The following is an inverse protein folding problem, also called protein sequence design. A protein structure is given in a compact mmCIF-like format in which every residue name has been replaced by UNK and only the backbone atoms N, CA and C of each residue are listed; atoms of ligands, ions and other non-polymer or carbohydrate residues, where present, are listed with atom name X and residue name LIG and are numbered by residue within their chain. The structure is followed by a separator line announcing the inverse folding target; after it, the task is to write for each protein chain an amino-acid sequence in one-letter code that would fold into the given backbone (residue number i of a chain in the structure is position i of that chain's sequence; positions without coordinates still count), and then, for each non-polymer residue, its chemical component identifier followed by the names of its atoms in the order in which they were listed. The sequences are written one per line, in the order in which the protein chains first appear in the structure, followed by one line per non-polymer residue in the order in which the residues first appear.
data_IF_272027021499
#
_entry.id   IF_272027021499
#
_cell.length_a   1.000
_cell.length_b   1.000
_cell.length_c   1.000
_cell.angle_alpha   90.00
_cell.angle_beta   90.00
_cell.angle_gamma   90.00
#
_symmetry.space_group_name_H-M   'P 1'
#
loop_
_entity.id
_entity.type
_entity.pdbx_description
1 polymer ?
#
# COMPACT_ATOMS: atom_id res chain seq x y z
N UNK A 1 24.13 -0.59 13.72
CA UNK A 1 22.94 0.94 13.98
C UNK A 1 21.83 1.10 14.13
N UNK A 2 21.71 1.96 14.85
CA UNK A 2 20.12 1.72 14.84
C UNK A 2 18.98 2.67 14.01
N UNK A 3 18.07 1.54 13.33
CA UNK A 3 17.00 1.93 12.49
C UNK A 3 15.93 3.09 12.96
N UNK A 4 16.34 3.42 14.00
CA UNK A 4 14.89 4.56 14.48
C UNK A 4 14.63 5.41 13.55
N UNK A 5 15.65 6.34 13.09
CA UNK A 5 15.48 7.44 12.39
C UNK A 5 14.71 6.93 10.45
N UNK A 6 14.70 5.49 10.42
CA UNK A 6 14.07 5.63 9.05
C UNK A 6 13.18 5.08 9.36
N UNK A 7 12.55 4.18 10.77
CA UNK A 7 11.13 3.98 11.03
C UNK A 7 10.27 5.36 10.54
N UNK A 8 10.93 6.25 11.19
CA UNK A 8 10.46 8.12 11.86
C UNK A 8 9.47 8.49 9.98
N UNK A 9 10.79 8.61 9.07
CA UNK A 9 10.16 8.72 7.64
C UNK A 9 9.27 7.43 6.85
N UNK A 10 9.49 6.62 7.62
CA UNK A 10 8.28 5.35 6.62
C UNK A 10 6.77 5.75 6.97
N UNK A 11 6.86 5.84 8.62
CA UNK A 11 5.62 6.12 9.33
C UNK A 11 5.00 7.84 8.78
N UNK A 12 5.80 8.50 8.49
CA UNK A 12 5.59 9.79 8.12
C UNK A 12 5.08 10.01 6.53
N UNK A 13 5.34 9.05 5.75
CA UNK A 13 4.90 8.85 4.57
C UNK A 13 3.67 7.99 4.53
N UNK A 14 3.49 6.98 5.34
CA UNK A 14 2.91 6.40 4.84
C UNK A 14 1.52 6.95 5.52
N UNK A 15 1.61 7.84 6.46
CA UNK A 15 0.32 8.37 7.07
C UNK A 15 0.14 9.86 6.10
N UNK A 16 1.03 10.24 5.22
CA UNK A 16 1.11 10.74 3.87
C UNK A 16 -0.20 10.69 3.08
N UNK A 17 0.40 8.95 2.64
CA UNK A 17 -0.51 8.46 1.67
C UNK A 17 -1.70 8.04 2.19
N UNK A 18 -1.95 8.19 3.42
CA UNK A 18 -3.59 7.66 4.02
C UNK A 18 -4.23 8.38 3.81
N UNK A 19 -3.42 9.89 4.20
CA UNK A 19 -4.44 11.53 4.00
C UNK A 19 -4.86 11.35 2.53
N UNK A 20 -3.71 11.56 1.74
CA UNK A 20 -4.01 11.45 0.24
C UNK A 20 -5.26 10.49 -0.16
N UNK A 21 -5.40 9.30 0.01
CA UNK A 21 -6.29 8.38 -0.14
C UNK A 21 -7.57 8.87 0.34
N UNK A 22 -8.12 9.24 1.89
CA UNK A 22 -8.95 9.78 2.37
C UNK A 22 -9.87 10.70 1.45
N UNK A 23 -8.47 11.68 1.41
CA UNK A 23 -9.01 13.85 0.84
C UNK A 23 -9.61 12.94 -1.06
N UNK A 24 -9.00 12.19 -1.67
CA UNK A 24 -9.36 12.02 -2.90
C UNK A 24 -10.07 10.88 -2.84
N UNK A 25 -11.27 10.07 -1.71
CA UNK A 25 -11.72 9.30 -1.58
C UNK A 25 -11.30 7.96 -2.80
N UNK A 26 -10.46 7.74 -2.57
CA UNK A 26 -9.60 6.26 -3.13
C UNK A 26 -9.60 5.43 -2.37
N UNK A 27 -9.95 3.96 -3.24
CA UNK A 27 -10.20 2.97 -1.95
C UNK A 27 -9.07 2.73 -1.49
N UNK A 28 -8.83 2.21 -0.61
CA UNK A 28 -7.72 1.65 0.18
C UNK A 28 -7.64 -0.16 0.32
N UNK A 29 -7.12 -0.63 -1.12
CA UNK A 29 -6.96 -2.06 -1.69
C UNK A 29 -6.06 -2.64 -0.19
N UNK A 30 -6.47 -3.73 0.46
CA UNK A 30 -5.49 -4.89 1.25
C UNK A 30 -5.07 -6.44 0.29
N UNK A 31 -4.50 -6.64 -0.62
CA UNK A 31 -4.79 -7.75 -1.24
C UNK A 31 -4.29 -8.61 -0.70
N UNK A 32 -5.28 -10.27 -1.03
CA UNK A 32 -5.40 -11.01 -0.17
C UNK A 32 -4.30 -12.06 -0.63
N UNK A 33 -3.52 -12.99 0.03
CA UNK A 33 -2.99 -14.22 -0.32
C UNK A 33 -2.94 -14.23 -1.58
N UNK A 34 -2.66 -14.46 -2.56
CA UNK A 34 -2.32 -14.82 -4.23
C UNK A 34 -3.40 -13.82 -4.85
N UNK A 35 -3.89 -12.92 -4.51
CA UNK A 35 -5.03 -11.79 -5.50
C UNK A 35 -3.96 -11.70 -6.15
N UNK A 36 -4.31 -10.98 -7.52
CA UNK A 36 -3.58 -10.62 -8.29
C UNK A 36 -3.86 -9.02 -8.59
N UNK A 37 -2.89 -7.84 -8.41
CA UNK A 37 -3.13 -6.62 -8.51
C UNK A 37 -4.04 -6.26 -9.81
N UNK A 38 -3.35 -6.96 -10.60
CA UNK A 38 -3.79 -6.97 -12.15
C UNK A 38 -5.30 -7.34 -12.52
N UNK A 39 -5.76 -8.08 -11.81
CA UNK A 39 -7.43 -8.43 -11.47
C UNK A 39 -8.04 -7.27 -10.62
N UNK A 40 -7.75 -7.14 -9.63
CA UNK A 40 -8.32 -5.81 -9.25
C UNK A 40 -7.96 -4.68 -9.73
N UNK A 41 -6.67 -4.22 -10.61
CA UNK A 41 -7.07 -2.93 -11.30
C UNK A 41 -8.02 -3.24 -12.50
N UNK A 42 -8.26 -3.96 -13.25
CA UNK A 42 -9.06 -4.20 -14.34
C UNK A 42 -11.06 -3.70 -13.72
N UNK A 43 -11.42 -4.41 -12.81
CA UNK A 43 -12.31 -4.36 -11.79
C UNK A 43 -12.25 -2.90 -11.10
N UNK A 44 -11.60 -2.29 -10.92
CA UNK A 44 -11.59 -0.43 -10.78
C UNK A 44 -11.63 0.66 -12.28
N UNK A 45 -11.05 -0.12 -13.15
CA UNK A 45 -10.92 -0.06 -14.03
C UNK A 45 -12.32 0.03 -15.25
N UNK A 46 -12.67 -1.08 -14.73
CA UNK A 46 -13.93 -1.01 -15.15
C UNK A 46 -15.18 0.01 -14.98
N UNK A 47 -15.24 0.64 -13.76
CA UNK A 47 -15.95 1.90 -13.18
C UNK A 47 -15.71 3.52 -13.68
N UNK A 48 -14.12 3.46 -13.99
CA UNK A 48 -13.79 4.61 -14.27
C UNK A 48 -14.23 5.33 -15.68
N UNK A 49 -14.32 6.56 -15.53
CA UNK A 49 -15.10 6.84 -16.42
C UNK A 49 -14.60 8.39 -16.78
N UNK A 50 -13.51 8.87 -15.88
CA UNK A 50 -12.75 9.82 -16.90
C UNK A 50 -11.15 9.36 -17.43
N UNK A 51 -10.16 10.37 -18.17
CA UNK A 51 -9.24 9.93 -19.05
C UNK A 51 -8.49 9.64 -18.07
N UNK A 52 -7.76 10.53 -16.88
CA UNK A 52 -6.89 9.48 -16.12
C UNK A 52 -6.97 9.96 -14.81
N UNK A 53 -6.65 9.29 -14.04
CA UNK A 53 -6.39 9.55 -12.19
C UNK A 53 -5.96 8.10 -12.03
N UNK A 54 -5.76 8.18 -10.21
CA UNK A 54 -5.49 6.98 -9.59
C UNK A 54 -6.91 6.29 -9.42
N UNK A 55 -6.53 5.04 -9.12
CA UNK A 55 -7.89 4.16 -9.44
C UNK A 55 -8.15 3.61 -7.78
N UNK A 56 -6.81 3.46 -7.10
CA UNK A 56 -6.97 2.56 -5.47
C UNK A 56 -5.49 3.08 -5.09
N UNK A 57 -5.47 2.57 -3.99
CA UNK A 57 -4.09 2.53 -3.41
C UNK A 57 -3.82 1.52 -2.79
N UNK A 58 -2.88 0.61 -3.06
CA UNK A 58 -2.99 -0.94 -2.85
C UNK A 58 -1.71 -1.34 -1.84
N UNK A 59 -2.31 -1.85 -0.61
CA UNK A 59 -1.08 -2.26 0.83
C UNK A 59 -0.64 -3.87 -0.24
N UNK A 60 0.13 -3.77 -0.46
CA UNK A 60 1.08 -5.60 -0.80
C UNK A 60 1.98 -5.27 0.28
N UNK A 61 2.20 -6.25 1.11
CA UNK A 61 2.64 -6.76 1.95
C UNK A 61 3.81 -7.57 1.23
N UNK A 62 5.02 -7.20 1.03
CA UNK A 62 6.20 -7.73 0.58
C UNK A 62 6.52 -9.53 1.41
N UNK A 63 6.27 -10.58 1.32
CA UNK A 63 7.21 -11.78 2.19
C UNK A 63 8.62 -11.71 2.03
N UNK A 64 9.10 -10.72 2.51
CA UNK A 64 10.62 -11.22 2.60
C UNK A 64 10.44 -11.91 4.19
N UNK A 65 11.37 -13.25 3.58
CA UNK A 65 11.14 -14.36 4.61
C UNK A 65 12.34 -13.82 5.30
N UNK A 66 12.51 -13.14 6.34
CA UNK A 66 13.71 -12.80 7.74
C UNK A 66 13.66 -13.62 8.57
N UNK A 67 14.93 -14.75 8.73
CA UNK A 67 15.25 -14.91 9.73
C UNK A 67 15.27 -13.86 11.05
N UNK A 68 14.37 -14.98 11.96
CA UNK A 68 14.17 -13.70 13.77
C UNK A 68 15.95 -13.95 14.44
N UNK A 69 16.53 -13.05 14.51
CA UNK A 69 17.58 -13.05 15.53
C UNK A 69 16.36 -12.39 16.89
N UNK A 70 16.30 -13.17 17.77
CA UNK A 70 15.91 -13.41 19.18
C UNK A 70 17.25 -12.90 20.06
N UNK A 71 17.20 -11.28 20.86
CA UNK A 71 18.09 -11.35 21.62
C UNK A 71 17.56 -12.02 23.17
N UNK A 72 18.53 -12.70 23.56
CA UNK A 72 18.55 -13.06 25.14
C UNK A 72 18.98 -12.42 26.10
#
# INVERSE_FOLDING_TARGET
ASTAPLAKISDAFSAAVHRFARDNKLPWVNFAKGQRKDDVMHEHLAEFTDTEGVLFVGRAQEKTNLFRTEKR
#
